data_IF_643060207857
#
_entry.id   IF_643060207857
#
_cell.length_a   1.000
_cell.length_b   1.000
_cell.length_c   1.000
_cell.angle_alpha   90.00
_cell.angle_beta   90.00
_cell.angle_gamma   90.00
#
_symmetry.space_group_name_H-M   'P 1'
#
loop_
_entity.id
_entity.type
_entity.pdbx_description
1 polymer ?
#
# COMPACT_ATOMS: atom_id res chain seq x y z
N UNK A 1 22.02 53.73 -9.86
CA UNK A 1 21.10 52.90 -8.80
C UNK A 1 19.27 52.67 -9.51
N UNK A 2 19.64 51.49 -10.09
CA UNK A 2 18.68 51.14 -10.84
C UNK A 2 18.32 49.38 -11.09
N UNK A 3 17.39 48.72 -10.84
CA UNK A 3 17.44 47.31 -11.07
C UNK A 3 17.97 46.22 -9.66
N UNK A 4 17.48 46.39 -8.76
CA UNK A 4 17.67 45.07 -7.72
C UNK A 4 16.04 45.37 -7.07
N UNK A 5 14.98 45.09 -7.62
CA UNK A 5 13.22 44.53 -7.22
C UNK A 5 12.85 43.97 -8.12
N UNK A 6 13.29 42.99 -8.81
CA UNK A 6 12.35 42.16 -9.36
C UNK A 6 12.70 40.70 -9.91
N UNK A 7 13.51 39.92 -9.07
CA UNK A 7 13.68 38.85 -9.39
C UNK A 7 13.41 37.69 -7.61
N UNK A 8 12.49 38.11 -7.46
CA UNK A 8 12.21 37.68 -6.10
C UNK A 8 10.78 36.85 -6.10
N UNK A 9 10.52 36.59 -6.87
CA UNK A 9 8.89 35.84 -6.79
C UNK A 9 8.49 35.09 -7.44
N UNK A 10 9.45 34.48 -8.06
CA UNK A 10 9.38 33.09 -8.98
C UNK A 10 10.05 31.97 -8.12
N UNK A 11 10.23 31.41 -7.13
CA UNK A 11 10.17 31.01 -6.61
C UNK A 11 9.21 30.15 -5.22
N UNK A 12 8.23 30.81 -5.43
CA UNK A 12 7.14 30.27 -4.77
C UNK A 12 6.61 28.94 -5.23
N UNK A 13 7.70 27.57 -4.92
CA UNK A 13 7.17 26.27 -5.06
C UNK A 13 5.73 26.21 -4.11
N UNK A 14 4.61 26.79 -5.07
CA UNK A 14 3.58 26.19 -4.74
C UNK A 14 2.79 25.38 -4.80
N UNK A 15 2.39 24.30 -3.55
CA UNK A 15 1.79 23.45 -3.90
C UNK A 15 0.69 24.01 -4.47
N UNK A 16 0.15 23.30 -5.35
CA UNK A 16 -1.51 23.64 -5.65
C UNK A 16 -2.57 22.74 -4.90
N UNK A 17 -3.32 23.30 -4.55
CA UNK A 17 -4.49 22.36 -3.89
C UNK A 17 -5.07 21.93 -5.21
N UNK A 18 -5.15 20.30 -4.73
CA UNK A 18 -5.91 19.39 -5.72
C UNK A 18 -6.93 18.36 -5.05
N UNK A 19 -8.13 18.93 -4.88
CA UNK A 19 -9.14 17.87 -4.45
C UNK A 19 -9.21 16.49 -5.56
N UNK A 20 -9.28 15.45 -4.55
CA UNK A 20 -9.07 14.18 -5.18
C UNK A 20 -10.21 13.00 -4.33
N UNK A 21 -10.95 12.49 -5.41
CA UNK A 21 -11.87 11.28 -5.02
C UNK A 21 -11.19 9.94 -4.76
N UNK A 22 -11.24 9.37 -3.55
CA UNK A 22 -10.23 8.08 -3.70
C UNK A 22 -10.98 7.15 -2.51
N UNK A 23 -10.83 5.75 -2.77
CA UNK A 23 -10.88 4.76 -1.34
C UNK A 23 -9.74 5.00 0.01
N UNK A 24 -10.31 5.41 0.63
CA UNK A 24 -9.46 5.84 1.72
C UNK A 24 -9.48 4.48 2.82
N UNK A 25 -8.63 3.86 3.26
CA UNK A 25 -8.82 2.33 4.21
C UNK A 25 -8.94 2.74 5.72
N UNK A 26 -8.98 2.28 6.37
CA UNK A 26 -9.10 2.22 8.28
C UNK A 26 -8.76 0.71 8.41
N UNK A 27 -8.26 0.75 9.69
CA UNK A 27 -8.77 -0.61 10.65
C UNK A 27 -7.60 -0.65 11.54
N UNK A 28 -7.86 -1.80 12.33
CA UNK A 28 -7.62 -1.60 13.70
C UNK A 28 -6.21 -2.25 13.90
N UNK A 29 -5.53 -2.81 13.00
CA UNK A 29 -4.31 -3.95 13.23
C UNK A 29 -3.54 -3.32 12.30
N UNK A 30 -3.65 -2.40 11.88
CA UNK A 30 -2.15 -1.96 10.67
C UNK A 30 -2.75 0.16 10.47
N UNK A 31 -2.19 0.28 9.48
CA UNK A 31 -2.04 1.72 9.31
C UNK A 31 -2.27 2.52 7.43
N UNK A 32 -3.51 2.90 7.45
CA UNK A 32 -3.00 3.53 5.94
C UNK A 32 -2.07 4.09 5.73
N UNK A 33 -1.45 3.78 4.67
CA UNK A 33 -0.10 4.30 4.12
C UNK A 33 -0.01 4.60 2.45
N UNK A 34 0.75 5.74 2.04
CA UNK A 34 1.35 6.14 0.81
C UNK A 34 2.30 5.08 -0.12
N UNK A 35 1.72 3.55 -1.13
CA UNK A 35 2.82 3.05 -1.89
C UNK A 35 3.76 4.05 -3.17
N UNK A 36 5.10 4.29 -3.01
CA UNK A 36 5.70 5.05 -3.79
C UNK A 36 5.26 6.31 -3.65
N UNK A 37 5.59 7.29 -4.91
CA UNK A 37 5.72 8.67 -4.48
C UNK A 37 4.26 9.39 -4.49
N UNK A 38 3.06 8.64 -4.65
CA UNK A 38 2.07 9.06 -4.34
C UNK A 38 1.92 9.72 -3.05
N UNK A 39 0.54 10.44 -2.90
CA UNK A 39 -0.02 11.30 -2.30
C UNK A 39 -1.39 10.94 -1.45
N UNK A 40 -1.92 9.66 -2.29
CA UNK A 40 -3.12 9.00 -1.84
C UNK A 40 -3.09 7.99 -0.88
N UNK A 41 -3.07 8.25 0.11
CA UNK A 41 -3.04 6.85 1.22
C UNK A 41 -3.88 5.82 0.85
N UNK A 42 -3.68 4.87 -0.31
CA UNK A 42 -4.67 3.56 -0.48
C UNK A 42 -4.37 2.19 0.00
N UNK A 43 -2.73 2.28 0.15
CA UNK A 43 -2.61 0.98 1.20
C UNK A 43 -3.08 1.17 2.22
N UNK A 44 -3.73 -0.59 2.82
CA UNK A 44 -3.76 -0.45 4.35
C UNK A 44 -2.43 -1.58 4.48
N UNK A 45 -1.34 -1.49 5.85
CA UNK A 45 -0.05 -1.96 6.22
C UNK A 45 -0.45 -2.37 7.60
N UNK A 46 -0.36 -4.05 7.64
CA UNK A 46 0.49 -4.61 8.87
C UNK A 46 1.74 -4.42 9.06
N UNK A 47 2.19 -4.08 10.44
CA UNK A 47 3.94 -4.15 10.13
C UNK A 47 3.85 -5.30 11.50
N UNK A 48 5.09 -5.94 11.07
CA UNK A 48 5.44 -7.23 12.04
C UNK A 48 7.36 -6.55 11.96
N UNK A 49 7.94 -7.35 12.74
CA UNK A 49 9.95 -7.04 12.75
C UNK A 49 9.72 -7.54 11.51
N UNK A 50 11.21 -6.63 10.64
CA UNK A 50 11.03 -7.19 9.35
C UNK A 50 10.29 -7.50 8.50
N UNK A 51 8.84 -7.29 8.16
CA UNK A 51 8.06 -7.83 7.48
C UNK A 51 6.96 -6.84 7.05
N UNK A 52 6.49 -6.53 6.35
CA UNK A 52 4.91 -5.61 5.97
C UNK A 52 4.40 -6.39 5.13
N UNK A 53 2.81 -6.28 5.32
CA UNK A 53 1.73 -6.52 4.61
C UNK A 53 0.98 -5.44 4.21
N UNK A 54 0.45 -5.54 2.97
CA UNK A 54 0.04 -4.41 2.18
C UNK A 54 -1.46 -4.81 1.31
N UNK A 55 -2.24 -4.16 1.67
CA UNK A 55 -3.54 -4.51 0.85
C UNK A 55 -3.90 -3.66 0.28
N UNK A 56 -3.95 -3.37 -1.19
CA UNK A 56 -4.37 -2.20 -2.14
C UNK A 56 -5.46 -2.67 -2.41
N UNK A 57 -6.75 -1.37 -2.34
CA UNK A 57 -7.70 -1.70 -3.78
C UNK A 57 -7.54 -1.34 -4.54
N UNK A 58 -8.05 -1.64 -5.49
CA UNK A 58 -7.44 -1.54 -7.01
C UNK A 58 -9.12 -1.50 -7.47
N UNK A 59 -9.36 -0.60 -8.89
CA UNK A 59 -10.81 -0.50 -9.28
C UNK A 59 -12.11 -1.91 -9.41
N UNK A 60 -11.55 -2.69 -9.75
CA UNK A 60 -11.55 -4.33 -10.28
C UNK A 60 -11.19 -5.62 -9.24
N UNK A 61 -9.80 -4.93 -9.01
CA UNK A 61 -9.37 -5.87 -8.21
C UNK A 61 -8.94 -5.77 -6.60
N UNK A 62 -8.53 -6.83 -5.84
CA UNK A 62 -7.91 -6.11 -4.12
C UNK A 62 -5.96 -7.25 -4.38
N UNK A 63 -4.97 -6.12 -4.52
CA UNK A 63 -4.16 -6.71 -4.75
C UNK A 63 -3.04 -6.77 -3.64
N UNK A 64 -2.47 -7.73 -3.36
CA UNK A 64 -1.97 -7.91 -1.70
C UNK A 64 -0.36 -8.19 -1.86
N UNK A 65 0.56 -7.46 -0.57
CA UNK A 65 1.69 -7.89 -1.32
C UNK A 65 2.31 -7.84 0.34
N UNK A 66 3.02 -8.87 0.65
CA UNK A 66 4.36 -9.36 1.39
C UNK A 66 5.74 -8.76 1.20
N UNK A 67 6.01 -7.78 1.80
CA UNK A 67 7.40 -7.33 1.63
C UNK A 67 8.36 -8.46 3.36
N UNK A 68 8.66 -8.85 2.62
CA UNK A 68 9.95 -10.02 3.69
C UNK A 68 11.74 -9.38 3.47
N UNK A 69 12.53 -9.81 4.36
CA UNK A 69 14.10 -9.91 4.55
C UNK A 69 13.80 -11.18 3.30
N UNK A 70 15.20 -10.90 2.75
CA UNK A 70 15.21 -12.29 1.59
C UNK A 70 16.23 -13.44 2.23
N UNK A 71 15.26 -14.42 1.75
CA UNK A 71 15.54 -15.60 2.99
C UNK A 71 14.65 -16.11 3.12
N UNK A 72 13.44 -15.34 3.67
CA UNK A 72 12.75 -15.81 4.74
C UNK A 72 11.47 -16.96 3.79
N UNK A 73 10.56 -17.43 4.24
CA UNK A 73 9.53 -18.40 4.14
C UNK A 73 8.14 -17.72 3.99
N UNK A 74 7.39 -17.74 3.21
CA UNK A 74 5.95 -17.10 3.00
C UNK A 74 5.23 -18.14 2.77
N UNK A 75 4.30 -17.77 3.84
CA UNK A 75 3.01 -18.86 3.11
C UNK A 75 1.89 -18.72 3.95
N UNK A 76 0.55 -18.94 3.23
CA UNK A 76 -0.88 -18.55 4.25
C UNK A 76 -1.19 -19.38 5.44
N UNK A 77 -1.60 -18.96 6.30
CA UNK A 77 -2.19 -19.82 7.30
C UNK A 77 -3.09 -19.80 7.17
N UNK A 78 -4.02 -18.60 6.50
CA UNK A 78 -5.51 -18.91 6.20
C UNK A 78 -5.70 -18.22 4.53
N UNK A 79 -5.80 -18.77 3.53
CA UNK A 79 -5.83 -18.16 2.05
C UNK A 79 -7.50 -17.67 1.73
N UNK A 80 -8.14 -17.92 3.05
CA UNK A 80 -9.40 -17.26 2.24
C UNK A 80 -9.39 -15.53 2.40
N UNK A 81 -10.03 -15.21 1.45
CA UNK A 81 -10.35 -13.18 1.40
C UNK A 81 -11.59 -13.22 1.35
N UNK A 82 -12.46 -12.35 2.19
CA UNK A 82 -13.76 -11.95 1.97
C UNK A 82 -13.96 -10.45 1.41
N UNK A 83 -14.70 -10.19 0.29
CA UNK A 83 -14.97 -8.58 -0.15
C UNK A 83 -16.47 -8.68 0.20
N UNK A 84 -16.85 -7.26 1.38
CA UNK A 84 -18.03 -7.12 1.12
C UNK A 84 -18.43 -6.03 0.33
N UNK A 85 -19.00 -5.38 -0.55
CA UNK A 85 -19.30 -5.12 -1.20
C UNK A 85 -20.86 -4.70 -1.32
N UNK A 86 -20.95 -3.45 -0.87
CA UNK A 86 -22.67 -2.84 -0.88
C UNK A 86 -23.80 -3.92 0.01
N UNK A 87 -23.06 -4.44 1.01
CA UNK A 87 -23.54 -5.42 1.75
C UNK A 87 -23.86 -7.05 1.45
N UNK A 88 -22.92 -7.31 -0.16
CA UNK A 88 -22.72 -8.52 -0.64
C UNK A 88 -21.52 -9.07 -0.20
N UNK A 89 -21.83 -10.48 -0.02
CA UNK A 89 -20.34 -10.88 0.55
C UNK A 89 -19.77 -11.45 -0.43
N UNK A 90 -18.09 -11.90 -1.27
CA UNK A 90 -17.77 -12.38 -1.95
C UNK A 90 -16.53 -13.07 -1.16
N UNK A 91 -16.49 -14.33 -1.24
CA UNK A 91 -15.53 -15.34 -0.80
C UNK A 91 -14.98 -15.84 -1.46
N UNK A 92 -13.48 -15.79 -1.71
CA UNK A 92 -12.62 -16.16 -2.50
C UNK A 92 -11.08 -17.08 -1.71
N UNK A 93 -10.61 -17.50 -2.44
CA UNK A 93 -9.36 -18.27 -2.55
C UNK A 93 -8.10 -17.18 -2.97
N UNK A 94 -7.04 -17.06 -2.24
CA UNK A 94 -6.12 -16.35 -2.24
C UNK A 94 -5.38 -17.58 -3.18
N UNK A 95 -4.50 -17.80 -4.03
CA UNK A 95 -3.93 -18.41 -4.96
C UNK A 95 -2.39 -18.43 -4.26
N UNK A 96 -1.24 -19.18 -4.58
CA UNK A 96 0.27 -18.77 -3.99
C UNK A 96 0.80 -17.66 -4.59
N UNK A 97 1.42 -16.62 -3.74
CA UNK A 97 1.82 -15.61 -3.54
C UNK A 97 3.32 -15.91 -4.58
N UNK A 98 3.41 -14.46 -5.81
CA UNK A 98 4.54 -14.62 -6.95
C UNK A 98 5.22 -14.30 -6.34
N UNK A 99 6.51 -14.21 -6.39
CA UNK A 99 7.56 -13.52 -5.76
C UNK A 99 7.99 -13.28 -6.93
N UNK A 100 8.67 -11.49 -6.64
CA UNK A 100 9.57 -10.72 -7.13
C UNK A 100 11.05 -11.30 -7.05
N UNK A 101 11.12 -10.41 -8.67
CA UNK A 101 12.80 -11.33 -8.56
C UNK A 101 13.88 -10.25 -8.18
N UNK A 102 13.42 -9.44 -7.83
CA UNK A 102 13.48 -8.04 -7.81
C UNK A 102 13.57 -7.63 -6.06
N UNK A 103 15.52 -7.35 -5.56
CA UNK A 103 15.58 -7.36 -4.16
C UNK A 103 15.84 -6.07 -4.11
N UNK A 104 14.97 -5.52 -2.82
CA UNK A 104 15.65 -3.92 -3.11
C UNK A 104 16.30 -3.91 -1.47
N UNK A 105 17.61 -3.18 -2.14
CA UNK A 105 18.62 -3.14 -1.25
C UNK A 105 17.67 -1.89 -0.11
N UNK A 106 18.03 -1.35 0.89
CA UNK A 106 17.46 -0.32 1.00
C UNK A 106 18.83 1.06 1.53
N UNK A 107 19.75 0.41 1.03
CA UNK A 107 21.05 0.87 1.39
C UNK A 107 21.51 1.05 -0.29
N UNK A 108 21.63 2.28 -0.87
CA UNK A 108 22.18 2.40 -2.02
C UNK A 108 23.38 3.41 -1.96
N UNK A 109 24.75 3.49 -2.23
CA UNK A 109 26.03 3.50 -2.59
C UNK A 109 26.93 2.92 -1.53
N UNK A 110 28.00 3.89 -0.67
CA UNK A 110 29.49 3.38 0.07
C UNK A 110 29.01 3.18 1.16
N UNK A 111 26.89 2.77 1.70
CA UNK A 111 27.08 1.78 2.94
C UNK A 111 27.02 0.82 2.69
N UNK A 112 26.92 -0.40 2.17
CA UNK A 112 27.04 -1.78 1.96
C UNK A 112 27.42 -2.31 2.95
N UNK A 113 28.13 -1.40 3.99
CA UNK A 113 29.54 -1.89 4.98
C UNK A 113 28.62 -2.07 6.16
N UNK A 114 27.43 -1.89 6.71
CA UNK A 114 26.53 -1.39 7.48
C UNK A 114 25.37 -2.78 7.52
N UNK A 115 26.14 -4.00 7.16
CA UNK A 115 24.30 -5.21 7.40
C UNK A 115 23.61 -4.99 7.22
N UNK A 116 23.16 -4.23 6.22
CA UNK A 116 21.43 -3.60 5.81
C UNK A 116 21.03 -4.96 5.13
N UNK A 117 19.62 -5.12 5.50
CA UNK A 117 18.69 -5.71 4.95
C UNK A 117 18.22 -5.90 3.99
N UNK A 118 18.06 -7.14 3.39
CA UNK A 118 17.88 -6.72 1.88
C UNK A 118 16.23 -7.23 1.93
N UNK A 119 15.30 -6.55 0.88
CA UNK A 119 13.69 -7.04 1.33
C UNK A 119 13.32 -7.74 -0.53
N UNK A 120 12.18 -8.53 0.08
CA UNK A 120 12.18 -8.79 -1.67
C UNK A 120 10.16 -8.73 -1.12
N UNK A 121 9.51 -8.81 -2.20
CA UNK A 121 8.26 -8.67 -2.12
C UNK A 121 7.32 -9.94 -3.19
N UNK A 122 6.46 -10.48 -2.46
CA UNK A 122 5.48 -11.28 -2.59
C UNK A 122 3.99 -10.62 -2.99
N UNK A 123 3.72 -10.84 -4.50
CA UNK A 123 2.75 -10.00 -4.50
C UNK A 123 1.57 -10.84 -5.32
N UNK A 124 0.09 -10.68 -5.20
CA UNK A 124 -0.78 -11.46 -5.89
C UNK A 124 -2.13 -10.61 -6.14
N UNK A 125 -2.78 -10.62 -7.20
CA UNK A 125 -3.98 -9.91 -7.67
C UNK A 125 -5.03 -10.84 -7.46
N UNK A 126 -5.89 -10.39 -6.55
CA UNK A 126 -7.16 -10.86 -7.00
C UNK A 126 -8.62 -10.46 -7.36
N UNK A 127 -9.40 -10.37 -8.23
CA UNK A 127 -9.87 -10.09 -9.31
C UNK A 127 -11.36 -9.95 -8.77
N UNK A 128 -12.16 -9.09 -8.45
CA UNK A 128 -13.26 -8.76 -7.34
C UNK A 128 -13.88 -8.22 -8.31
N UNK A 129 -14.78 -8.34 -9.37
CA UNK A 129 -15.18 -7.06 -10.56
C UNK A 129 -16.30 -6.29 -9.81
N UNK A 130 -17.32 -7.04 -8.57
CA UNK A 130 -18.39 -6.60 -7.78
C UNK A 130 -17.59 -5.01 -6.97
N UNK A 131 -16.14 -4.86 -7.13
CA UNK A 131 -15.66 -3.44 -6.53
C UNK A 131 -15.92 -2.29 -7.41
N UNK A 132 -15.90 -2.45 -8.36
CA UNK A 132 -16.51 -1.39 -9.91
C UNK A 132 -17.69 -0.93 -9.63
N UNK A 133 -16.97 0.75 -9.09
CA UNK A 133 -18.37 1.45 -8.92
C UNK A 133 -19.11 1.69 -7.37
N UNK A 134 -18.25 0.56 -6.41
CA UNK A 134 -18.45 0.70 -5.17
C UNK A 134 -17.97 2.25 -4.76
N UNK A 135 -18.61 2.45 -3.11
CA UNK A 135 -18.70 3.40 -2.75
C UNK A 135 -17.77 3.03 -1.39
N UNK A 136 -18.16 2.15 -1.05
CA UNK A 136 -17.68 1.39 0.43
C UNK A 136 -17.51 -0.28 0.24
N UNK A 137 -16.32 -0.80 0.13
CA UNK A 137 -15.50 -2.24 0.50
C UNK A 137 -15.30 -2.32 1.61
N UNK A 138 -15.20 -3.61 2.22
CA UNK A 138 -15.14 -4.14 3.09
C UNK A 138 -14.31 -5.31 2.98
N UNK A 139 -12.81 -5.68 3.47
CA UNK A 139 -11.92 -6.47 3.07
C UNK A 139 -11.78 -7.15 4.66
N UNK A 140 -11.81 -8.11 4.57
CA UNK A 140 -11.00 -9.24 5.70
C UNK A 140 -10.19 -10.18 4.56
N UNK A 141 -8.88 -9.73 5.07
CA UNK A 141 -7.82 -9.90 4.26
C UNK A 141 -7.71 -11.66 4.42
N UNK A 142 -6.63 -12.29 3.47
CA UNK A 142 -5.92 -13.99 4.00
C UNK A 142 -5.04 -13.31 4.94
N UNK A 143 -4.55 -14.55 5.72
CA UNK A 143 -3.67 -14.13 6.80
C UNK A 143 -2.03 -15.55 6.33
N UNK A 144 -1.09 -14.06 5.93
CA UNK A 144 0.06 -14.73 5.77
C UNK A 144 1.07 -15.20 7.27
N UNK A 145 1.84 -16.02 6.73
CA UNK A 145 2.48 -16.33 7.40
C UNK A 145 3.90 -15.82 6.79
N UNK A 146 5.14 -14.87 8.08
CA UNK A 146 6.16 -15.02 7.70
C UNK A 146 7.66 -15.72 8.85
N UNK A 147 8.24 -16.88 8.32
CA UNK A 147 8.59 -17.91 9.16
C UNK A 147 8.06 -18.24 10.49
N UNK A 148 6.89 -18.86 9.76
CA UNK A 148 5.80 -19.59 10.56
C UNK A 148 5.26 -18.41 12.02
N UNK A 149 5.19 -17.35 11.67
CA UNK A 149 4.64 -15.99 12.36
C UNK A 149 3.89 -15.43 11.92
N UNK A 150 2.65 -15.25 12.01
CA UNK A 150 1.62 -15.02 11.36
C UNK A 150 1.11 -13.47 11.22
N UNK A 151 0.91 -12.48 10.61
CA UNK A 151 0.61 -11.42 10.76
C UNK A 151 -0.77 -11.22 11.72
N UNK A 152 -0.73 -9.99 12.38
CA UNK A 152 -2.14 -9.98 12.87
C UNK A 152 -3.18 -8.88 12.19
N UNK A 153 -4.09 -9.45 11.39
CA UNK A 153 -4.97 -9.18 10.47
C UNK A 153 -5.95 -8.78 10.80
N UNK A 154 -6.66 -7.79 10.57
CA UNK A 154 -8.01 -7.58 11.06
C UNK A 154 -8.97 -7.18 9.68
N UNK A 155 -10.18 -6.50 9.93
CA UNK A 155 -10.92 -6.39 8.59
C UNK A 155 -10.45 -4.74 8.30
N UNK A 156 -10.54 -4.66 6.96
CA UNK A 156 -10.20 -3.34 6.14
C UNK A 156 -11.39 -2.46 6.08
N UNK A 157 -11.77 -1.25 6.31
CA UNK A 157 -12.86 -0.76 5.30
C UNK A 157 -11.71 0.33 4.01
N UNK A 158 -12.48 0.52 3.25
CA UNK A 158 -12.04 0.87 2.22
C UNK A 158 -13.53 2.20 1.92
N UNK A 159 -13.28 3.18 2.44
CA UNK A 159 -14.21 4.14 2.04
C UNK A 159 -14.19 5.13 0.77
N UNK A 160 -14.73 5.66 -0.20
CA UNK A 160 -14.81 6.92 -0.81
C UNK A 160 -15.08 8.18 -0.13
N UNK A 161 -13.80 8.87 -0.58
CA UNK A 161 -13.74 10.18 0.42
C UNK A 161 -12.98 11.20 -1.12
N UNK A 162 -13.30 12.32 -0.49
CA UNK A 162 -13.05 13.79 -1.38
C UNK A 162 -11.91 14.49 -0.76
N UNK A 163 -11.22 14.62 -0.79
CA UNK A 163 -9.80 15.31 0.16
C UNK A 163 -9.46 16.33 -0.94
N UNK A 164 -8.84 17.50 -0.17
CA UNK A 164 -7.59 18.26 -0.73
C UNK A 164 -6.44 17.80 -0.66
N UNK A 165 -5.63 17.03 -1.41
CA UNK A 165 -4.29 16.48 -1.12
C UNK A 165 -3.29 17.71 -2.16
N UNK A 166 -2.10 18.71 -1.31
CA UNK A 166 -1.08 19.24 -1.73
C UNK A 166 0.17 18.58 -2.35
N UNK A 167 -0.14 18.66 -3.66
CA UNK A 167 0.67 17.43 -5.07
C UNK A 167 1.95 18.72 -4.89
N UNK A 168 3.04 17.58 -4.56
CA UNK A 168 4.31 18.08 -4.86
C UNK A 168 4.27 18.48 -6.58
N UNK A 169 5.06 19.22 -6.99
CA UNK A 169 5.15 19.50 -8.24
C UNK A 169 6.34 18.25 -8.86
N UNK A 170 6.92 18.04 -8.08
CA UNK A 170 8.34 16.91 -7.97
C UNK A 170 8.53 15.89 -8.06
N UNK A 171 8.05 14.59 -8.01
CA UNK A 171 8.40 13.56 -7.69
C UNK A 171 8.75 12.87 -9.02
#
# INVERSE_FOLDING_TARGET
MRNLIFFFFIFLTGCAPHTVTFMSPKGISGDATINGCGQIPSTFQYEMKDSKYKVDLHYNSVYLVVEVVDGSNVEWLNNEITVLVNNESHILKAKNLIRDDRVRDPCGGFTDTFNCKTYRNYYLNIEVEAVKGATQVNIVPPIPMVNKKAFEVSEIEFKEVTKTLMQAINC
#
